data_IF_488729823234
#
_entry.id   IF_488729823234
#
_cell.length_a   1.000
_cell.length_b   1.000
_cell.length_c   1.000
_cell.angle_alpha   90.00
_cell.angle_beta   90.00
_cell.angle_gamma   90.00
#
_symmetry.space_group_name_H-M   'P 1'
#
loop_
_entity.id
_entity.type
_entity.pdbx_description
1 polymer ?
#
# COMPACT_ATOMS: atom_id res chain seq x y z
N UNK A 1 26.49 12.45 -10.83
CA UNK A 1 25.19 12.62 -9.98
C UNK A 1 25.66 13.96 -9.17
N UNK A 2 24.56 15.22 -9.94
CA UNK A 2 24.77 16.66 -9.08
C UNK A 2 24.81 16.16 -7.59
N UNK A 3 25.67 16.59 -6.99
CA UNK A 3 26.05 16.63 -5.13
C UNK A 3 24.94 17.66 -4.70
N UNK A 4 23.74 16.94 -4.29
CA UNK A 4 23.07 18.16 -3.87
C UNK A 4 23.69 18.63 -2.56
N UNK A 5 22.99 20.31 -2.59
CA UNK A 5 23.63 20.44 -1.33
C UNK A 5 23.48 20.24 0.15
N UNK A 6 23.36 20.62 1.17
CA UNK A 6 22.99 20.50 2.41
C UNK A 6 21.74 20.94 2.58
N UNK A 7 21.52 22.07 1.80
CA UNK A 7 20.00 22.34 1.65
C UNK A 7 19.12 21.87 1.31
N UNK A 8 19.42 21.43 0.11
CA UNK A 8 18.84 20.56 -0.78
C UNK A 8 18.21 19.25 -0.21
N UNK A 9 19.52 18.56 0.40
CA UNK A 9 19.12 17.09 1.07
C UNK A 9 18.06 17.40 2.19
N UNK A 10 18.33 18.44 2.83
CA UNK A 10 16.77 18.90 3.89
C UNK A 10 15.79 18.60 3.29
N UNK A 11 15.73 19.92 2.13
CA UNK A 11 14.50 20.07 1.27
C UNK A 11 13.33 18.91 0.90
N UNK A 12 14.74 18.08 -0.02
CA UNK A 12 13.96 16.93 -0.83
C UNK A 12 13.40 15.52 0.56
N UNK A 13 14.61 15.04 2.19
CA UNK A 13 13.77 14.45 3.12
C UNK A 13 12.56 14.71 3.58
N UNK A 14 12.24 16.49 3.60
CA UNK A 14 11.27 16.94 4.24
C UNK A 14 9.70 16.79 3.42
N UNK A 15 10.10 16.56 1.89
CA UNK A 15 9.41 16.57 1.09
C UNK A 15 8.73 14.92 0.80
N UNK A 16 9.97 13.92 0.92
CA UNK A 16 9.89 12.65 0.94
C UNK A 16 9.17 11.97 2.29
N UNK A 17 9.17 12.90 3.25
CA UNK A 17 8.40 12.61 4.24
C UNK A 17 7.08 12.50 4.22
N UNK A 18 7.07 13.74 3.60
CA UNK A 18 5.40 14.21 3.29
C UNK A 18 4.67 13.33 2.15
N UNK A 19 5.00 12.83 1.14
CA UNK A 19 4.99 12.22 0.22
C UNK A 19 4.04 10.41 0.63
N UNK A 20 5.19 10.35 1.80
CA UNK A 20 5.36 8.89 2.70
C UNK A 20 3.87 8.81 3.07
N UNK A 21 3.78 10.03 3.97
CA UNK A 21 2.26 9.99 4.58
C UNK A 21 1.05 10.24 3.21
N UNK A 22 1.20 10.87 2.50
CA UNK A 22 0.31 10.76 1.58
C UNK A 22 -0.20 9.58 1.10
N UNK A 23 1.08 9.01 0.54
CA UNK A 23 1.04 7.22 -0.24
C UNK A 23 0.67 6.78 1.17
N UNK A 24 0.44 6.80 2.33
CA UNK A 24 -0.02 5.78 3.51
C UNK A 24 -1.52 5.80 3.72
N UNK A 25 -2.03 7.41 3.37
CA UNK A 25 -3.12 7.49 3.42
C UNK A 25 -3.99 7.13 2.23
N UNK A 26 -3.53 7.56 0.86
CA UNK A 26 -4.16 7.12 0.05
C UNK A 26 -4.26 5.67 -0.13
N UNK A 27 -3.12 4.65 0.41
CA UNK A 27 -3.43 3.13 0.57
C UNK A 27 -3.96 2.45 1.54
N UNK A 28 -4.47 3.43 2.64
CA UNK A 28 -5.16 2.71 3.75
C UNK A 28 -6.42 3.13 3.42
N UNK A 29 -7.32 4.46 2.41
CA UNK A 29 -8.49 4.48 1.72
C UNK A 29 -8.84 3.61 1.29
N UNK A 30 -7.90 3.35 0.27
CA UNK A 30 -8.32 1.97 -0.93
C UNK A 30 -8.42 1.07 -0.20
N UNK A 31 -7.70 0.74 0.71
CA UNK A 31 -7.96 -0.57 2.10
C UNK A 31 -9.21 -0.90 2.37
N UNK A 32 -9.77 0.32 3.13
CA UNK A 32 -10.94 0.64 3.85
C UNK A 32 -12.25 0.68 2.68
N UNK A 33 -12.07 0.80 1.53
CA UNK A 33 -13.02 0.80 0.47
C UNK A 33 -13.43 -0.49 -0.16
N UNK A 34 -12.30 -1.05 -0.18
CA UNK A 34 -12.27 -2.47 -1.04
C UNK A 34 -12.45 -3.56 0.18
N UNK A 35 -12.12 -3.35 1.53
CA UNK A 35 -12.79 -4.29 2.59
C UNK A 35 -14.31 -4.27 2.79
N UNK A 36 -14.66 -2.74 2.61
CA UNK A 36 -15.97 -2.33 3.02
C UNK A 36 -16.88 -2.77 1.96
N UNK A 37 -16.67 -2.78 0.97
CA UNK A 37 -17.24 -3.04 -0.32
C UNK A 37 -17.65 -4.75 -0.48
N UNK A 38 -16.31 -5.31 -0.12
CA UNK A 38 -16.30 -6.69 0.25
C UNK A 38 -16.94 -7.47 1.63
N UNK A 39 -17.38 -6.69 1.88
CA UNK A 39 -17.26 -7.26 3.96
C UNK A 39 -18.71 -6.69 4.34
N UNK A 40 -19.21 -5.58 4.23
CA UNK A 40 -20.07 -4.90 5.13
C UNK A 40 -21.52 -4.86 3.83
N UNK A 41 -22.27 -5.62 4.14
CA UNK A 41 -23.73 -6.08 2.79
C UNK A 41 -24.78 -6.09 3.83
N UNK A 42 -24.61 -5.81 5.62
CA UNK A 42 -26.17 -5.65 6.01
C UNK A 42 -26.50 -3.86 6.54
N UNK A 43 -27.12 -3.62 6.22
CA UNK A 43 -27.67 -1.99 6.66
C UNK A 43 -28.68 -1.56 7.94
N UNK A 44 -29.37 -3.15 8.22
CA UNK A 44 -30.27 -3.06 9.11
C UNK A 44 -29.72 -2.54 10.07
N UNK A 45 -28.79 -2.54 10.08
CA UNK A 45 -28.11 -2.27 12.13
C UNK A 45 -26.92 -0.72 12.04
N UNK A 46 -26.73 -0.33 12.85
CA UNK A 46 -25.93 0.56 13.19
C UNK A 46 -24.66 0.30 13.64
N UNK A 47 -24.88 -1.26 13.75
CA UNK A 47 -23.27 -1.83 14.13
C UNK A 47 -22.60 -3.12 13.21
N UNK A 48 -21.57 -3.17 13.19
CA UNK A 48 -20.96 -4.51 12.19
C UNK A 48 -21.44 -5.60 12.72
N UNK A 49 -21.93 -6.17 12.26
CA UNK A 49 -21.97 -7.49 12.81
C UNK A 49 -20.90 -8.50 13.08
N UNK A 50 -20.72 -9.74 13.43
CA UNK A 50 -19.92 -10.29 14.38
C UNK A 50 -19.25 -11.16 12.89
N UNK A 51 -20.41 -11.28 11.56
CA UNK A 51 -19.73 -12.15 10.10
C UNK A 51 -18.91 -10.86 9.90
N UNK A 52 -19.69 -9.86 9.22
CA UNK A 52 -18.86 -8.74 8.75
C UNK A 52 -17.30 -8.55 8.97
N UNK A 53 -17.56 -8.35 10.72
CA UNK A 53 -16.28 -8.10 11.63
C UNK A 53 -15.44 -9.11 11.05
N UNK A 54 -15.43 -10.20 11.04
CA UNK A 54 -14.54 -11.48 10.71
C UNK A 54 -14.15 -11.37 9.54
N UNK A 55 -15.04 -11.03 8.68
CA UNK A 55 -14.16 -10.53 6.85
C UNK A 55 -13.56 -9.58 6.86
N UNK A 56 -14.07 -8.34 7.16
CA UNK A 56 -12.58 -7.45 7.39
C UNK A 56 -11.64 -7.71 8.25
N UNK A 57 -11.70 -8.59 9.05
CA UNK A 57 -10.02 -8.50 9.45
C UNK A 57 -9.26 -9.89 8.27
N UNK A 58 -10.36 -10.76 7.85
CA UNK A 58 -9.77 -11.33 6.67
C UNK A 58 -9.56 -10.92 5.41
N UNK A 59 -10.25 -9.83 5.18
CA UNK A 59 -9.59 -8.78 4.13
C UNK A 59 -8.56 -8.13 4.22
N UNK A 60 -8.38 -7.62 6.10
CA UNK A 60 -7.01 -6.70 5.69
C UNK A 60 -5.77 -7.91 5.27
N UNK A 61 -6.15 -8.95 6.06
CA UNK A 61 -4.97 -9.76 6.35
C UNK A 61 -4.64 -10.05 5.05
N UNK A 62 -5.60 -10.61 3.95
CA UNK A 62 -5.46 -10.99 2.47
C UNK A 62 -4.47 -9.92 1.84
N UNK A 63 -5.29 -8.43 2.00
CA UNK A 63 -4.76 -7.58 1.37
C UNK A 63 -3.00 -7.34 1.75
N UNK A 64 -2.85 -7.63 2.50
CA UNK A 64 -1.34 -7.16 3.55
C UNK A 64 -0.02 -7.94 2.42
N UNK A 65 -0.83 -9.27 2.48
CA UNK A 65 -0.30 -10.64 2.33
C UNK A 65 -0.13 -10.64 0.37
N UNK A 66 -1.40 -9.92 -0.45
CA UNK A 66 -1.13 -9.70 -1.73
C UNK A 66 -0.33 -8.76 -1.96
N UNK A 67 -0.43 -7.62 -1.30
CA UNK A 67 0.40 -6.67 -1.64
C UNK A 67 1.89 -6.87 -1.52
N UNK A 68 2.43 -7.84 -0.32
CA UNK A 68 3.90 -8.22 -0.27
C UNK A 68 4.05 -8.98 -1.66
N UNK A 69 2.97 -9.93 -1.48
CA UNK A 69 3.47 -11.28 -3.00
C UNK A 69 3.71 -10.25 -4.24
N UNK A 70 2.64 -9.31 -4.50
CA UNK A 70 3.01 -8.01 -6.10
C UNK A 70 4.39 -7.71 -5.68
N UNK A 71 4.76 -7.22 -4.32
CA UNK A 71 6.00 -6.50 -4.00
C UNK A 71 7.04 -7.73 -4.78
N UNK A 72 6.85 -8.95 -4.18
CA UNK A 72 8.11 -9.93 -4.39
C UNK A 72 8.43 -10.44 -6.29
N UNK A 73 7.19 -10.40 -6.35
CA UNK A 73 7.20 -10.62 -8.47
C UNK A 73 7.18 -9.21 -9.12
N UNK A 74 7.49 -8.10 -8.39
CA UNK A 74 7.89 -7.20 -9.20
C UNK A 74 9.02 -7.01 -9.15
N UNK A 75 9.65 -7.32 -7.85
CA UNK A 75 11.11 -7.15 -7.72
C UNK A 75 11.90 -8.44 -8.77
N UNK A 76 11.11 -9.55 -8.66
CA UNK A 76 12.02 -10.27 -9.44
C UNK A 76 12.06 -10.10 -11.03
N UNK A 77 10.40 -9.53 -11.55
CA UNK A 77 10.65 -9.02 -12.73
C UNK A 77 11.96 -7.93 -13.02
N UNK A 78 11.89 -6.87 -12.08
CA UNK A 78 12.46 -5.61 -12.41
C UNK A 78 14.24 -6.08 -12.54
N UNK A 79 14.34 -7.32 -11.61
CA UNK A 79 16.18 -7.57 -11.96
C UNK A 79 16.12 -8.47 -13.02
N UNK A 80 15.43 -9.07 -13.21
CA UNK A 80 15.07 -10.11 -15.08
C UNK A 80 15.59 -8.59 -16.09
N UNK A 81 15.27 -7.76 -16.05
CA UNK A 81 14.94 -6.46 -17.15
C UNK A 81 15.97 -6.26 -17.03
N UNK A 82 16.83 -5.73 -15.46
CA UNK A 82 17.91 -5.57 -15.83
C UNK A 82 19.49 -6.32 -16.04
N UNK A 83 18.68 -7.88 -15.89
CA UNK A 83 19.96 -8.72 -16.04
C UNK A 83 20.10 -9.00 -17.70
N UNK A 84 18.69 -8.27 -18.63
CA UNK A 84 18.28 -8.54 -19.79
C UNK A 84 19.28 -7.15 -20.76
N UNK A 85 19.49 -5.86 -19.96
CA UNK A 85 20.30 -4.72 -20.28
C UNK A 85 21.79 -4.88 -20.34
N UNK A 86 21.92 -5.49 -19.25
CA UNK A 86 23.63 -6.05 -19.48
C UNK A 86 24.17 -7.05 -20.39
N UNK A 87 23.20 -7.32 -21.21
CA UNK A 87 23.70 -8.47 -22.10
C UNK A 87 23.37 -7.83 -23.31
#
# INVERSE_FOLDING_TARGET
MDMLSAAEQRTLEQRMQKRQVKEFMGAFGGLVEHCFMSCVDDFTSKAISNRESGCINRCVQKWMASQQRISDRFQEHNAQLTAQMNK
#
